data_IF_466373604390
#
_entry.id   IF_466373604390
#
_cell.length_a   1.000
_cell.length_b   1.000
_cell.length_c   1.000
_cell.angle_alpha   90.00
_cell.angle_beta   90.00
_cell.angle_gamma   90.00
#
_symmetry.space_group_name_H-M   'P 1'
#
loop_
_entity.id
_entity.type
_entity.pdbx_description
1 polymer ?
#
# COMPACT_ATOMS: atom_id res chain seq x y z
N UNK A 1 9.08 9.06 11.56
CA UNK A 1 9.29 8.80 9.94
C UNK A 1 10.84 8.83 9.65
N UNK A 2 11.54 7.96 8.88
CA UNK A 2 13.03 8.45 8.77
C UNK A 2 13.19 8.92 7.19
N UNK A 3 13.19 10.21 7.23
CA UNK A 3 13.91 11.19 5.73
C UNK A 3 14.76 10.64 5.40
N UNK A 4 14.80 10.16 4.09
CA UNK A 4 15.78 10.18 3.19
C UNK A 4 16.46 9.07 3.11
N UNK A 5 15.62 7.78 3.62
CA UNK A 5 16.39 6.77 4.19
C UNK A 5 16.90 5.79 2.70
N UNK A 6 16.24 6.09 2.11
CA UNK A 6 16.21 5.32 0.48
C UNK A 6 17.92 6.04 -0.19
N UNK A 7 17.87 6.80 0.59
CA UNK A 7 19.64 7.62 -0.22
C UNK A 7 20.30 7.19 1.10
N UNK A 8 20.52 7.50 2.24
CA UNK A 8 21.59 6.90 3.12
C UNK A 8 21.12 5.50 3.81
N UNK A 9 20.45 5.35 3.72
CA UNK A 9 20.18 3.32 4.01
C UNK A 9 20.73 2.20 3.35
N UNK A 10 20.61 2.44 2.18
CA UNK A 10 21.30 1.97 1.10
C UNK A 10 22.76 0.84 1.61
N UNK A 11 23.53 1.64 2.16
CA UNK A 11 24.75 1.16 3.07
C UNK A 11 23.90 0.19 4.19
N UNK A 12 23.03 0.32 4.60
CA UNK A 12 22.84 -0.51 5.61
C UNK A 12 22.62 -1.85 5.41
N UNK A 13 21.52 -1.78 4.22
CA UNK A 13 20.57 -2.88 3.60
C UNK A 13 21.88 -4.04 3.20
N UNK A 14 22.81 -3.80 2.29
CA UNK A 14 23.92 -4.35 1.69
C UNK A 14 24.46 -4.75 2.25
N UNK A 15 24.92 -3.95 3.75
CA UNK A 15 26.81 -4.28 4.62
C UNK A 15 25.82 -4.83 6.35
N UNK A 16 24.34 -5.43 6.30
CA UNK A 16 24.30 -6.23 7.41
C UNK A 16 24.46 -7.50 7.79
N UNK A 17 25.50 -8.13 6.62
CA UNK A 17 26.17 -9.45 6.47
C UNK A 17 27.27 -8.90 6.79
N UNK A 18 28.05 -8.51 7.92
CA UNK A 18 29.47 -8.83 8.82
C UNK A 18 30.55 -8.71 8.03
N UNK A 19 30.50 -7.61 6.86
CA UNK A 19 31.72 -7.32 6.09
C UNK A 19 32.51 -6.10 6.56
N UNK A 20 33.56 -5.97 7.10
CA UNK A 20 33.93 -5.01 7.91
C UNK A 20 34.63 -3.67 7.01
N UNK A 21 34.20 -3.94 5.86
CA UNK A 21 34.81 -2.70 5.07
C UNK A 21 33.93 -1.62 4.65
N UNK A 22 34.02 -0.90 5.29
CA UNK A 22 33.49 0.89 4.25
C UNK A 22 31.39 1.25 4.53
N UNK A 23 31.36 0.31 6.34
CA UNK A 23 29.89 0.68 6.89
C UNK A 23 29.80 1.75 8.13
N UNK A 24 31.23 2.26 8.40
CA UNK A 24 31.32 2.34 9.64
C UNK A 24 30.41 3.63 10.30
N UNK A 25 30.18 5.12 9.33
CA UNK A 25 29.13 5.80 9.19
C UNK A 25 27.27 5.31 9.78
N UNK A 26 27.14 4.56 8.58
CA UNK A 26 25.82 3.76 7.90
C UNK A 26 25.47 2.64 9.73
N UNK A 27 26.24 2.20 9.99
CA UNK A 27 25.64 1.36 11.33
C UNK A 27 25.81 2.21 12.57
N UNK A 28 26.86 2.90 12.95
CA UNK A 28 26.92 3.75 13.66
C UNK A 28 25.67 4.63 13.80
N UNK A 29 24.62 4.97 12.62
CA UNK A 29 23.50 5.56 12.76
C UNK A 29 22.27 4.16 12.87
N UNK A 30 22.25 3.20 12.76
CA UNK A 30 21.57 2.24 12.73
C UNK A 30 21.38 2.01 14.31
N UNK A 31 22.36 2.02 15.02
CA UNK A 31 22.46 2.00 16.52
C UNK A 31 21.96 2.85 17.22
N UNK A 32 22.16 3.94 16.24
CA UNK A 32 21.52 5.89 17.03
C UNK A 32 19.84 5.11 17.22
N UNK A 33 19.63 4.64 15.73
CA UNK A 33 18.00 4.47 15.28
C UNK A 33 17.21 3.28 16.59
N UNK A 34 17.89 2.60 16.34
CA UNK A 34 17.74 1.48 17.85
C UNK A 34 17.00 1.65 18.95
N UNK A 35 18.34 2.63 19.61
CA UNK A 35 18.62 3.23 21.09
C UNK A 35 16.85 4.05 21.05
N UNK A 36 16.98 5.04 20.07
CA UNK A 36 15.52 5.74 20.19
C UNK A 36 14.61 5.05 19.55
N UNK A 37 14.07 3.85 19.31
CA UNK A 37 13.36 3.14 19.50
C UNK A 37 13.03 2.10 20.33
N UNK A 38 14.28 1.66 21.19
CA UNK A 38 14.11 1.14 22.68
C UNK A 38 13.48 2.08 23.80
N UNK A 39 13.65 3.58 23.33
CA UNK A 39 13.54 4.26 24.19
C UNK A 39 11.70 4.63 24.12
N UNK A 40 11.32 4.32 23.21
CA UNK A 40 9.87 4.43 22.38
C UNK A 40 9.23 3.38 23.11
N UNK A 41 9.52 2.31 22.30
CA UNK A 41 9.02 1.00 23.38
C UNK A 41 8.70 0.60 25.22
N UNK A 42 10.18 1.41 25.42
CA UNK A 42 9.79 1.02 27.01
C UNK A 42 8.91 2.03 27.61
N UNK A 43 8.66 3.49 26.73
CA UNK A 43 7.72 4.23 26.70
C UNK A 43 6.37 3.84 26.29
N UNK A 44 5.97 3.19 25.40
CA UNK A 44 4.39 2.57 25.15
C UNK A 44 4.38 1.77 25.86
N UNK A 45 4.91 0.52 26.59
CA UNK A 45 5.36 -0.55 27.17
C UNK A 45 4.88 -0.18 28.86
N UNK A 46 5.18 0.45 29.03
CA UNK A 46 6.00 0.92 30.54
C UNK A 46 6.96 -0.23 30.95
N UNK A 47 7.68 -0.72 29.87
CA UNK A 47 8.59 -1.67 30.79
C UNK A 47 9.65 -1.34 31.19
N UNK A 48 10.29 -2.05 32.01
CA UNK A 48 12.09 -1.73 32.59
C UNK A 48 13.14 -1.13 31.69
N UNK A 49 13.88 -0.19 32.56
CA UNK A 49 15.25 0.01 31.51
C UNK A 49 16.22 -1.42 31.10
N UNK A 50 15.65 -2.52 31.89
CA UNK A 50 16.38 -3.87 31.98
C UNK A 50 15.96 -5.00 30.65
N UNK A 51 14.65 -4.48 30.30
CA UNK A 51 13.72 -5.49 29.61
C UNK A 51 14.24 -5.64 28.16
N UNK A 52 14.43 -6.59 27.92
CA UNK A 52 14.63 -7.04 26.46
C UNK A 52 14.36 -6.52 25.01
N UNK A 53 15.29 -5.57 24.30
CA UNK A 53 14.63 -4.97 23.17
C UNK A 53 13.68 -6.08 22.16
N UNK A 54 14.12 -7.23 22.14
CA UNK A 54 13.26 -7.90 21.23
C UNK A 54 11.81 -7.93 21.89
N UNK A 55 11.72 -8.34 23.17
CA UNK A 55 10.33 -8.52 24.09
C UNK A 55 9.73 -7.06 24.53
N UNK A 56 10.32 -6.25 24.36
CA UNK A 56 9.67 -5.21 24.38
C UNK A 56 9.18 -4.93 22.87
N UNK A 57 9.49 -5.06 21.40
CA UNK A 57 9.64 -4.77 20.12
C UNK A 57 7.99 -5.21 20.27
N UNK A 58 8.59 -7.17 20.47
CA UNK A 58 7.15 -7.88 20.17
C UNK A 58 6.28 -7.27 20.75
N UNK A 59 6.09 -6.77 22.27
CA UNK A 59 4.97 -6.12 22.95
C UNK A 59 4.06 -5.18 22.35
N UNK A 60 4.57 -4.41 21.23
CA UNK A 60 4.41 -3.06 20.75
C UNK A 60 4.23 -3.72 19.26
N UNK A 61 4.45 -4.70 19.00
CA UNK A 61 4.41 -4.74 17.39
C UNK A 61 5.33 -4.00 16.29
N UNK A 62 6.33 -3.70 16.94
CA UNK A 62 7.37 -3.18 16.11
C UNK A 62 7.97 -3.97 15.51
N UNK A 63 8.67 -3.91 14.71
CA UNK A 63 9.76 -4.62 13.80
C UNK A 63 11.48 -3.78 14.31
N UNK A 64 12.15 -4.85 14.79
CA UNK A 64 13.71 -4.65 14.79
C UNK A 64 14.46 -3.42 14.12
N UNK A 65 15.11 -1.98 14.46
CA UNK A 65 14.90 -1.21 13.90
C UNK A 65 15.87 -1.23 12.45
N UNK A 66 16.32 -2.04 12.41
CA UNK A 66 16.95 -2.91 11.01
C UNK A 66 16.38 -3.27 10.21
N UNK A 67 14.88 -4.36 10.07
CA UNK A 67 14.13 -4.49 9.79
C UNK A 67 13.33 -3.68 9.04
N UNK A 68 12.99 -2.37 10.24
CA UNK A 68 12.25 -1.18 9.98
C UNK A 68 12.71 -0.49 8.82
N UNK A 69 14.03 -0.16 8.85
CA UNK A 69 14.75 0.06 7.65
C UNK A 69 14.90 0.08 6.45
N UNK A 70 15.57 -1.24 6.87
CA UNK A 70 14.95 -2.46 5.20
C UNK A 70 13.53 -2.53 4.45
N UNK A 71 12.34 -2.31 5.65
CA UNK A 71 11.60 -2.04 4.84
C UNK A 71 10.44 -1.22 4.10
N UNK A 72 11.42 -0.07 4.80
CA UNK A 72 11.17 1.65 4.77
C UNK A 72 11.70 1.67 2.95
N UNK A 73 13.11 1.15 3.15
CA UNK A 73 14.11 1.31 2.07
C UNK A 73 13.21 0.56 0.56
N UNK A 74 13.01 -1.18 1.09
CA UNK A 74 11.79 -2.02 0.34
C UNK A 74 10.78 -1.39 -0.20
N UNK A 75 9.54 -0.64 0.35
CA UNK A 75 8.76 0.05 0.28
C UNK A 75 9.04 1.16 -1.03
N UNK A 76 10.33 2.13 -0.40
CA UNK A 76 10.39 3.58 -1.23
C UNK A 76 10.55 2.96 -3.01
N UNK A 77 11.61 1.79 -3.06
CA UNK A 77 12.02 1.16 -4.22
C UNK A 77 10.93 0.41 -5.08
N UNK A 78 9.84 -0.16 -4.63
CA UNK A 78 8.87 -0.71 -5.00
C UNK A 78 8.21 0.52 -5.69
N UNK A 79 7.57 1.78 -4.67
CA UNK A 79 7.16 3.24 -5.29
C UNK A 79 7.78 3.23 -6.25
N UNK A 80 9.06 3.60 -6.35
CA UNK A 80 9.84 3.88 -7.23
C UNK A 80 9.59 3.49 -8.62
N UNK A 81 9.58 2.17 -8.49
CA UNK A 81 9.60 0.92 -9.77
C UNK A 81 8.48 1.25 -10.74
N UNK A 82 7.21 1.01 -10.31
CA UNK A 82 6.16 1.27 -9.90
C UNK A 82 5.83 3.23 -10.47
N UNK A 83 6.92 4.38 -10.77
CA UNK A 83 6.28 5.24 -11.59
C UNK A 83 6.47 5.22 -13.13
N UNK A 84 5.16 6.14 -13.08
CA UNK A 84 4.19 6.26 -14.39
C UNK A 84 5.98 6.59 -14.95
N UNK A 85 5.87 6.69 -16.49
CA UNK A 85 6.96 7.29 -17.83
C UNK A 85 6.88 8.83 -17.60
N UNK A 86 5.76 9.40 -17.64
CA UNK A 86 6.11 10.88 -17.50
C UNK A 86 7.13 11.21 -16.41
N UNK A 87 7.00 10.70 -15.46
CA UNK A 87 8.18 10.96 -13.89
C UNK A 87 9.53 11.65 -14.05
N UNK A 88 9.74 12.07 -13.61
CA UNK A 88 11.15 12.62 -14.25
C UNK A 88 12.24 11.90 -13.82
N UNK A 89 12.63 10.95 -12.77
CA UNK A 89 13.17 9.40 -12.34
C UNK A 89 12.54 8.36 -13.14
N UNK A 90 11.67 8.28 -13.55
CA UNK A 90 11.33 7.22 -14.62
C UNK A 90 12.59 6.64 -15.48
N UNK A 91 13.14 7.99 -16.12
CA UNK A 91 14.38 7.28 -16.69
C UNK A 91 15.32 7.23 -16.09
N UNK A 92 15.55 7.61 -15.01
CA UNK A 92 16.78 7.20 -13.78
C UNK A 92 16.45 6.32 -13.48
N UNK A 93 15.61 5.53 -13.04
CA UNK A 93 15.04 4.24 -12.84
C UNK A 93 16.18 3.30 -13.74
N UNK A 94 15.09 3.75 -15.16
CA UNK A 94 15.86 2.20 -16.26
C UNK A 94 16.38 2.75 -16.01
N UNK A 95 17.46 3.44 -16.52
CA UNK A 95 18.86 3.76 -16.69
C UNK A 95 19.82 2.77 -15.35
N UNK A 96 18.89 2.70 -14.04
CA UNK A 96 19.70 2.54 -13.34
C UNK A 96 19.67 0.96 -12.40
N UNK A 97 19.08 0.19 -13.74
CA UNK A 97 18.84 -1.34 -13.85
C UNK A 97 20.23 -1.89 -14.21
N UNK A 98 21.09 -0.80 -15.33
CA UNK A 98 22.44 -1.36 -16.13
C UNK A 98 23.29 -0.86 -14.73
N UNK A 99 24.16 -2.33 -14.11
CA UNK A 99 25.01 -1.96 -13.08
C UNK A 99 26.14 -1.11 -13.53
N UNK A 100 26.36 -0.27 -12.81
CA UNK A 100 27.42 0.61 -13.01
C UNK A 100 28.55 0.30 -12.30
N UNK A 101 29.88 -0.19 -12.85
CA UNK A 101 30.83 -0.76 -12.12
C UNK A 101 31.80 0.73 -11.45
N UNK A 102 31.28 1.75 -11.95
CA UNK A 102 32.04 3.04 -10.77
C UNK A 102 30.69 3.79 -10.12
N UNK A 103 30.60 4.62 -9.75
CA UNK A 103 30.20 5.16 -8.71
C UNK A 103 28.45 5.35 -8.90
N UNK A 104 28.40 3.75 -8.17
CA UNK A 104 27.15 3.51 -7.62
C UNK A 104 26.32 4.52 -7.04
N UNK A 105 25.03 5.00 -7.65
CA UNK A 105 24.32 5.91 -7.28
C UNK A 105 23.59 4.91 -6.13
N UNK A 106 22.57 5.73 -5.14
CA UNK A 106 21.33 4.76 -3.72
C UNK A 106 20.47 3.95 -4.83
N UNK A 107 20.14 4.83 -6.01
CA UNK A 107 19.08 3.46 -7.00
C UNK A 107 19.95 2.46 -7.42
N UNK A 108 20.84 2.52 -7.84
CA UNK A 108 21.53 1.11 -8.66
C UNK A 108 21.67 -0.34 -6.84
N UNK A 109 22.06 0.63 -6.44
CA UNK A 109 21.89 -0.63 -5.02
C UNK A 109 20.73 -0.90 -4.34
N UNK A 110 19.95 -0.09 -4.37
CA UNK A 110 19.18 -0.45 -3.79
C UNK A 110 17.90 -1.46 -5.28
N UNK A 111 17.92 -0.98 -6.17
CA UNK A 111 17.45 -2.00 -7.68
C UNK A 111 18.27 -3.48 -7.30
N UNK A 112 19.54 -3.35 -6.89
CA UNK A 112 20.44 -4.23 -7.01
C UNK A 112 20.31 -5.20 -5.91
N UNK A 113 19.76 -4.25 -4.50
CA UNK A 113 19.51 -5.07 -3.47
C UNK A 113 18.25 -6.36 -3.45
N UNK A 114 17.32 -5.74 -4.04
CA UNK A 114 16.24 -6.10 -3.68
C UNK A 114 15.56 -6.66 -5.02
N UNK A 115 16.36 -6.92 -5.49
CA UNK A 115 15.89 -7.91 -6.83
C UNK A 115 14.72 -7.25 -7.67
N UNK A 116 14.93 -6.11 -7.95
CA UNK A 116 13.68 -5.00 -8.63
C UNK A 116 14.00 -4.70 -9.89
N UNK A 117 12.76 -5.15 -10.78
CA UNK A 117 12.76 -4.70 -12.44
C UNK A 117 12.10 -3.68 -12.41
N UNK A 118 12.14 -1.90 -12.76
CA UNK A 118 11.60 -1.16 -12.90
C UNK A 118 10.65 -1.21 -14.25
N UNK A 119 11.29 -1.97 -14.92
CA UNK A 119 10.38 -2.50 -16.41
C UNK A 119 9.53 -2.87 -16.69
N UNK A 120 9.13 -4.36 -15.59
CA UNK A 120 8.59 -4.98 -15.46
C UNK A 120 7.60 -4.74 -15.09
N UNK A 121 7.77 -4.11 -13.43
CA UNK A 121 6.57 -3.90 -12.74
C UNK A 121 5.51 -2.71 -13.26
N UNK A 122 4.32 -3.05 -12.66
CA UNK A 122 2.93 -2.08 -13.16
C UNK A 122 3.30 -0.48 -13.07
N UNK A 123 2.70 0.31 -13.67
CA UNK A 123 3.12 1.78 -13.54
C UNK A 123 1.78 2.31 -13.03
N UNK A 124 2.40 2.67 -12.04
CA UNK A 124 0.50 3.62 -11.39
C UNK A 124 1.39 4.86 -11.88
N UNK A 125 -0.36 5.85 -12.21
CA UNK A 125 -0.59 6.81 -12.63
C UNK A 125 -0.68 7.50 -11.55
N UNK A 126 -0.08 8.65 -10.92
CA UNK A 126 -0.16 9.12 -9.72
C UNK A 126 -1.71 10.23 -10.22
N UNK A 127 -2.88 10.03 -9.85
CA UNK A 127 -3.52 10.86 -9.99
C UNK A 127 -3.33 12.09 -9.19
N UNK A 128 -3.08 13.52 -9.81
CA UNK A 128 -2.77 14.47 -8.96
C UNK A 128 -4.14 15.51 -8.91
N UNK A 129 -4.43 15.75 -7.68
CA UNK A 129 -6.01 16.80 -7.15
C UNK A 129 -5.05 18.19 -7.02
N UNK A 130 -5.73 19.01 -7.20
CA UNK A 130 -5.17 20.26 -6.68
C UNK A 130 -5.23 20.35 -5.04
N UNK A 131 -4.62 20.98 -4.35
CA UNK A 131 -4.44 20.48 -2.97
C UNK A 131 -5.79 21.28 -2.52
N UNK A 132 -6.56 21.87 -2.86
CA UNK A 132 -7.81 22.20 -2.22
C UNK A 132 -9.22 21.62 -2.74
N UNK A 133 -8.89 20.29 -3.54
CA UNK A 133 -9.66 19.21 -4.36
C UNK A 133 -10.36 18.69 -3.43
N UNK A 134 -11.77 18.88 -3.55
CA UNK A 134 -13.03 17.65 -2.79
C UNK A 134 -13.41 17.16 -3.84
N UNK A 135 -13.73 15.71 -3.23
CA UNK A 135 -14.73 14.93 -3.83
C UNK A 135 -15.71 15.31 -4.13
N UNK A 136 -16.74 15.34 -5.27
CA UNK A 136 -18.19 15.67 -4.83
C UNK A 136 -18.92 14.61 -4.79
N UNK A 137 -18.14 13.34 -4.34
CA UNK A 137 -18.78 12.18 -3.35
C UNK A 137 -18.42 12.01 -2.41
N UNK A 138 -19.59 11.72 -0.79
CA UNK A 138 -19.31 11.89 0.36
C UNK A 138 -18.60 10.48 0.43
N UNK A 139 -17.83 10.05 0.85
CA UNK A 139 -17.64 8.73 1.35
C UNK A 139 -18.10 8.71 2.98
N UNK A 140 -18.22 7.63 3.42
CA UNK A 140 -19.07 7.36 4.38
C UNK A 140 -18.99 5.93 4.68
N UNK A 141 -18.31 5.42 6.18
CA UNK A 141 -17.61 4.26 6.43
C UNK A 141 -17.79 4.02 7.99
N UNK A 142 -18.65 3.11 8.03
CA UNK A 142 -19.16 2.71 9.48
C UNK A 142 -18.14 1.72 10.26
N UNK A 143 -17.82 1.72 11.49
CA UNK A 143 -16.94 1.00 12.27
C UNK A 143 -17.99 -0.51 12.73
N UNK A 144 -19.03 0.21 12.91
CA UNK A 144 -20.41 -1.07 13.68
C UNK A 144 -21.21 -1.63 12.26
N UNK A 145 -21.81 -3.12 12.40
CA UNK A 145 -22.24 -3.21 11.01
C UNK A 145 -23.58 -2.91 11.85
N UNK A 146 -24.27 -2.71 13.04
CA UNK A 146 -25.61 -2.16 13.21
C UNK A 146 -26.08 -0.26 12.75
N UNK A 147 -24.97 0.25 12.70
CA UNK A 147 -24.79 1.33 12.39
C UNK A 147 -25.22 1.57 10.40
N UNK A 148 -24.41 0.84 9.95
CA UNK A 148 -24.10 0.71 8.95
C UNK A 148 -25.46 0.27 7.88
N UNK A 149 -26.10 -0.91 8.48
CA UNK A 149 -27.46 -1.48 7.97
C UNK A 149 -28.56 0.28 8.48
N UNK A 150 -28.68 0.54 9.61
CA UNK A 150 -29.14 1.52 10.06
C UNK A 150 -29.53 2.96 8.93
N UNK A 151 -28.04 3.06 8.34
CA UNK A 151 -28.08 4.17 7.68
C UNK A 151 -28.43 3.47 6.13
N UNK A 152 -28.21 2.61 5.33
CA UNK A 152 -28.66 1.98 4.44
C UNK A 152 -30.41 1.80 4.24
N UNK A 153 -31.20 1.83 5.98
CA UNK A 153 -32.47 1.54 5.79
C UNK A 153 -32.89 3.18 5.42
N UNK A 154 -32.31 4.01 6.13
CA UNK A 154 -32.18 5.25 5.93
C UNK A 154 -32.54 5.58 4.29
N UNK A 155 -31.23 5.62 3.85
CA UNK A 155 -30.81 5.85 2.32
C UNK A 155 -31.59 5.52 1.77
N UNK A 156 -32.63 4.20 1.99
CA UNK A 156 -33.47 3.75 0.89
C UNK A 156 -34.53 4.76 0.83
N UNK A 157 -34.89 4.93 2.24
CA UNK A 157 -35.79 5.90 2.19
C UNK A 157 -35.95 7.07 1.78
N UNK A 158 -34.98 8.00 1.83
CA UNK A 158 -34.43 8.90 1.89
C UNK A 158 -34.21 9.78 0.47
N UNK A 159 -33.41 9.16 -0.30
CA UNK A 159 -32.78 8.78 -1.70
C UNK A 159 -34.03 7.92 -2.87
N UNK A 160 -34.03 8.68 -4.23
CA UNK A 160 -35.01 8.00 -5.37
C UNK A 160 -34.00 6.33 -5.74
N UNK A 161 -33.05 6.42 -5.54
CA UNK A 161 -31.81 5.24 -6.60
C UNK A 161 -30.96 5.01 -5.66
N UNK A 162 -30.71 3.69 -5.10
CA UNK A 162 -29.97 2.93 -4.30
C UNK A 162 -29.22 2.05 -5.29
N UNK A 163 -27.50 2.23 -5.16
CA UNK A 163 -26.81 1.12 -6.08
C UNK A 163 -25.76 0.26 -4.96
N UNK A 164 -26.28 -0.89 -5.25
CA UNK A 164 -25.56 -1.88 -4.69
C UNK A 164 -24.68 -2.97 -5.21
N UNK A 165 -23.37 -2.83 -5.11
CA UNK A 165 -22.44 -3.67 -5.88
C UNK A 165 -21.60 -4.55 -4.46
N UNK A 166 -21.43 -5.63 -5.14
CA UNK A 166 -20.59 -6.38 -4.14
C UNK A 166 -19.90 -7.96 -5.55
N UNK A 167 -18.85 -8.39 -4.65
CA UNK A 167 -17.72 -9.11 -5.45
C UNK A 167 -17.45 -10.58 -4.59
N UNK A 168 -17.34 -11.37 -5.04
CA UNK A 168 -17.58 -13.13 -4.83
C UNK A 168 -16.13 -13.49 -5.23
N UNK A 169 -15.20 -14.25 -4.83
CA UNK A 169 -14.56 -15.24 -5.08
C UNK A 169 -14.80 -16.67 -4.45
N UNK A 170 -16.07 -17.22 -4.83
CA UNK A 170 -16.41 -18.75 -4.56
C UNK A 170 -15.58 -19.99 -5.99
N UNK A 171 -15.16 -20.76 -5.01
CA UNK A 171 -14.64 -21.68 -5.46
C UNK A 171 -13.49 -21.73 -6.65
N UNK A 172 -12.38 -20.34 -6.27
CA UNK A 172 -11.70 -20.00 -7.00
C UNK A 172 -12.10 -19.22 -8.34
N UNK A 173 -13.04 -19.33 -8.55
CA UNK A 173 -14.00 -18.06 -9.46
C UNK A 173 -14.13 -16.80 -8.97
N UNK A 174 -13.82 -15.64 -9.52
CA UNK A 174 -13.87 -14.46 -9.00
C UNK A 174 -15.15 -14.01 -9.96
N UNK A 175 -16.17 -13.70 -9.46
CA UNK A 175 -17.63 -12.73 -10.45
C UNK A 175 -18.16 -11.95 -8.89
N UNK A 176 -18.55 -10.90 -9.68
CA UNK A 176 -19.32 -9.67 -9.63
C UNK A 176 -20.53 -9.24 -9.73
N UNK A 177 -21.17 -8.53 -8.93
CA UNK A 177 -23.28 -7.96 -8.94
C UNK A 177 -23.02 -6.88 -8.32
N UNK A 178 -24.04 -6.39 -9.53
CA UNK A 178 -24.76 -4.66 -8.90
C UNK A 178 -26.25 -4.95 -8.91
N UNK A 179 -27.07 -4.44 -8.27
CA UNK A 179 -28.54 -3.97 -7.91
C UNK A 179 -28.56 -2.65 -7.71
N UNK A 180 -29.74 -2.24 -8.72
CA UNK A 180 -30.43 -1.11 -8.62
C UNK A 180 -31.45 -0.77 -7.80
N UNK A 181 -31.93 -0.69 -6.94
CA UNK A 181 -32.85 -0.60 -6.15
C UNK A 181 -33.58 1.09 -6.59
N UNK A 182 -34.97 0.93 -6.33
CA UNK A 182 -35.57 2.26 -6.62
C UNK A 182 -37.02 2.67 -5.99
N UNK A 183 -37.01 3.40 -4.84
CA UNK A 183 -38.01 3.26 -3.72
C UNK A 183 -38.47 1.91 -2.90
N UNK A 184 -37.27 1.32 -2.79
CA UNK A 184 -37.37 0.13 -1.98
C UNK A 184 -37.46 -1.09 -2.95
N UNK A 185 -37.87 -0.83 -4.22
CA UNK A 185 -38.24 -2.16 -5.36
C UNK A 185 -36.74 -2.08 -5.95
N UNK A 186 -36.09 -3.79 -6.27
CA UNK A 186 -35.19 -3.75 -7.04
C UNK A 186 -35.81 -3.94 -7.95
N UNK A 187 -35.04 -2.99 -9.30
CA UNK A 187 -35.76 -2.69 -10.80
C UNK A 187 -35.15 -3.37 -11.44
N UNK A 188 -33.11 -3.23 -11.76
CA UNK A 188 -32.22 -3.88 -12.24
C UNK A 188 -31.42 -4.62 -11.67
N UNK A 189 -30.61 -6.05 -12.37
CA UNK A 189 -29.03 -6.19 -11.63
C UNK A 189 -28.39 -6.79 -12.51
N UNK A 190 -26.93 -6.49 -12.61
CA UNK A 190 -26.16 -7.00 -13.38
C UNK A 190 -25.01 -7.69 -13.02
N UNK A 191 -24.85 -9.30 -13.62
CA UNK A 191 -23.50 -10.30 -13.04
C UNK A 191 -22.91 -10.18 -14.00
N UNK A 192 -21.52 -10.45 -13.36
CA UNK A 192 -19.86 -10.43 -14.63
C UNK A 192 -19.05 -11.47 -13.80
N UNK A 193 -19.14 -12.59 -14.60
CA UNK A 193 -17.78 -13.18 -14.17
C UNK A 193 -16.39 -13.04 -14.71
N UNK A 194 -15.34 -12.84 -14.06
CA UNK A 194 -14.07 -11.75 -14.29
C UNK A 194 -13.28 -13.42 -14.58
N UNK A 195 -13.16 -14.14 -13.73
CA UNK A 195 -11.80 -15.27 -14.37
C UNK A 195 -12.00 -16.03 -13.26
N UNK A 196 -10.45 -16.69 -13.47
CA UNK A 196 -10.24 -17.48 -12.47
C UNK A 196 -9.16 -16.81 -11.22
N UNK A 197 -9.40 -16.91 -10.10
CA UNK A 197 -8.38 -16.06 -8.42
C UNK A 197 -7.03 -16.05 -8.83
N UNK A 198 -6.40 -17.06 -9.97
CA UNK A 198 -4.95 -17.11 -9.97
C UNK A 198 -4.97 -15.94 -11.32
N UNK A 199 -6.24 -15.21 -11.68
CA UNK A 199 -5.58 -14.13 -12.76
C UNK A 199 -5.90 -13.40 -12.78
N UNK A 200 -7.51 -13.44 -11.78
CA UNK A 200 -8.41 -11.95 -10.93
C UNK A 200 -8.14 -11.96 -9.44
N UNK A 201 -8.28 -10.70 -8.89
CA UNK A 201 -7.92 -10.65 -7.82
C UNK A 201 -9.53 -10.05 -7.43
N UNK A 202 -9.80 -10.40 -5.89
CA UNK A 202 -11.01 -9.59 -4.98
C UNK A 202 -11.13 -8.52 -6.06
N UNK A 203 -10.39 -7.81 -5.10
CA UNK A 203 -10.19 -6.30 -5.61
C UNK A 203 -10.05 -5.74 -6.92
N UNK A 204 -9.85 -6.21 -8.11
CA UNK A 204 -10.17 -6.57 -9.49
C UNK A 204 -11.51 -6.40 -9.68
N UNK A 205 -12.30 -7.10 -8.91
CA UNK A 205 -13.86 -6.88 -9.06
C UNK A 205 -14.38 -6.49 -8.47
N UNK A 206 -14.07 -5.75 -7.47
CA UNK A 206 -14.59 -4.68 -6.80
C UNK A 206 -15.09 -3.84 -7.21
N UNK A 207 -13.56 -3.30 -8.14
CA UNK A 207 -14.36 -2.26 -9.33
C UNK A 207 -14.72 -2.64 -10.57
N UNK A 208 -14.80 -3.52 -10.68
CA UNK A 208 -15.77 -3.80 -11.80
C UNK A 208 -17.25 -4.10 -11.09
N UNK A 209 -17.65 -4.33 -9.84
CA UNK A 209 -18.57 -4.47 -9.56
C UNK A 209 -19.17 -2.47 -9.06
N UNK A 210 -18.41 -2.11 -8.94
CA UNK A 210 -18.81 -0.56 -9.43
C UNK A 210 -18.96 -0.07 -10.68
N UNK A 211 -17.71 -0.15 -11.49
CA UNK A 211 -18.62 -0.32 -13.14
C UNK A 211 -19.93 -0.85 -13.38
N UNK A 212 -20.37 -1.61 -12.84
CA UNK A 212 -21.89 -2.36 -13.38
C UNK A 212 -22.56 -1.29 -12.68
N UNK A 213 -22.89 -0.96 -11.29
CA UNK A 213 -23.14 -0.05 -10.90
C UNK A 213 -23.89 0.89 -11.38
N UNK A 214 -22.28 1.90 -11.84
CA UNK A 214 -22.60 2.82 -12.92
C UNK A 214 -23.49 2.81 -14.27
N UNK A 215 -23.01 1.37 -15.01
CA UNK A 215 -23.83 0.82 -16.12
C UNK A 215 -25.29 1.31 -16.02
N UNK A 216 -25.71 0.12 -14.69
CA UNK A 216 -27.01 0.26 -14.87
C UNK A 216 -27.60 1.31 -14.51
N UNK A 217 -26.60 2.43 -13.86
CA UNK A 217 -27.19 4.17 -13.44
C UNK A 217 -27.72 4.65 -14.75
N UNK A 218 -26.73 4.90 -15.51
CA UNK A 218 -26.81 5.01 -17.26
C UNK A 218 -27.81 4.43 -18.04
N UNK A 219 -28.31 3.33 -17.64
CA UNK A 219 -29.31 2.59 -18.55
C UNK A 219 -30.62 2.67 -18.49
N UNK A 220 -31.00 3.80 -16.78
CA UNK A 220 -32.36 4.20 -16.47
C UNK A 220 -32.66 5.25 -17.13
#
# INVERSE_FOLDING_TARGET
>A
MLYGIDIWGTDLIGKGKGKKENGWGARGFGKKVERVQRLATILVTGGMSMTATDLLNASTNFLPAQLQICHLCHRATLQMAMLSPPHPLSSALAGAKCNCKRHKSPLHRLLAEFSIDPQTMEKIIPLWHYPKWQPDTIIDTKDDEAEAVLQDILAEEEEEVCLYSDGSGLEGGISRAAVLRRGGEKKKSLRFYLGKAMEHTVYEGELVGMILALELLKEE
#
